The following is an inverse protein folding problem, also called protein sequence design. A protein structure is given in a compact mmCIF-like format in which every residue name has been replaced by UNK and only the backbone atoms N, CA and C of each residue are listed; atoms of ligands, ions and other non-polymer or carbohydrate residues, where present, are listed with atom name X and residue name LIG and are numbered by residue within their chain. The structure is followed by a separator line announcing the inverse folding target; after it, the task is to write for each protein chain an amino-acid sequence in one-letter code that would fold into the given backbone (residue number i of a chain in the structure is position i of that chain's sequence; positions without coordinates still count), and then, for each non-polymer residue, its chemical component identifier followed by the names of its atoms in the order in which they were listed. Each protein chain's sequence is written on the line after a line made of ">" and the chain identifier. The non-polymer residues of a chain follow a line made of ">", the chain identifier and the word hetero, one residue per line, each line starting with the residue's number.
data_IF_691084256259
#
_entry.id   IF_691084256259
#
_cell.length_a   1.000
_cell.length_b   1.000
_cell.length_c   1.000
_cell.angle_alpha   90.00
_cell.angle_beta   90.00
_cell.angle_gamma   90.00
#
_symmetry.space_group_name_H-M   'P 1'
#
loop_
_entity.id
_entity.type
_entity.pdbx_description
1 polymer ?
#
# COMPACT_ATOMS: atom_id res chain seq x y z
N UNK A 1 37.37 -3.22 21.67
CA UNK A 1 36.15 -4.07 20.49
C UNK A 1 34.60 -3.02 21.27
N UNK A 2 34.62 -2.36 20.49
CA UNK A 2 33.31 -1.31 21.10
C UNK A 2 32.17 -1.25 20.29
N UNK A 3 31.34 -2.32 20.32
CA UNK A 3 29.80 -2.18 19.91
C UNK A 3 28.79 -1.07 19.74
N UNK A 4 29.12 -0.35 18.70
CA UNK A 4 28.16 0.40 18.16
C UNK A 4 26.58 -0.14 17.56
N UNK A 5 26.00 -0.35 18.96
CA UNK A 5 24.80 -0.28 18.84
C UNK A 5 23.91 1.02 18.29
N UNK A 6 24.01 1.20 17.09
CA UNK A 6 23.06 2.18 16.48
C UNK A 6 21.81 1.97 17.08
N UNK A 7 21.09 3.04 17.94
CA UNK A 7 19.78 2.85 18.43
C UNK A 7 19.10 2.84 17.32
N UNK A 8 18.25 2.26 17.10
CA UNK A 8 16.75 2.63 16.14
C UNK A 8 15.77 3.46 17.21
N UNK A 9 15.98 4.80 16.80
CA UNK A 9 14.94 5.27 17.78
C UNK A 9 13.68 4.93 17.35
N UNK A 10 12.97 4.10 17.96
CA UNK A 10 11.34 3.59 17.93
C UNK A 10 10.42 5.17 17.69
N UNK A 11 9.74 5.01 16.49
CA UNK A 11 8.89 6.58 16.70
C UNK A 11 7.56 6.25 17.87
N UNK A 12 7.37 6.71 18.73
CA UNK A 12 6.42 6.73 19.61
C UNK A 12 5.01 6.86 19.34
N UNK A 13 4.86 7.34 18.10
CA UNK A 13 3.86 8.14 17.41
C UNK A 13 3.32 7.85 16.25
N UNK A 14 2.38 7.33 15.73
CA UNK A 14 2.17 7.20 14.70
C UNK A 14 1.78 8.65 13.46
N UNK A 15 2.64 8.80 12.26
CA UNK A 15 2.65 10.16 11.54
C UNK A 15 1.45 10.51 11.01
N UNK A 16 0.44 9.31 11.49
CA UNK A 16 -0.90 9.66 10.84
C UNK A 16 -1.28 9.29 9.46
N UNK A 17 -0.72 10.50 8.82
CA UNK A 17 -0.75 9.84 7.24
C UNK A 17 0.50 10.46 6.83
N UNK A 18 1.14 9.56 5.69
CA UNK A 18 2.41 9.75 4.67
C UNK A 18 2.62 9.71 3.56
N UNK A 19 2.48 10.64 2.71
CA UNK A 19 2.36 11.04 0.97
C UNK A 19 3.59 10.03 0.75
N UNK A 20 3.09 8.96 0.29
CA UNK A 20 4.00 8.09 -0.54
C UNK A 20 4.58 8.15 -1.96
N UNK A 21 4.14 8.96 -2.92
CA UNK A 21 4.72 9.48 -3.59
C UNK A 21 5.48 10.87 -3.33
N UNK A 22 5.59 12.06 -2.80
CA UNK A 22 6.40 12.27 -1.85
C UNK A 22 7.93 11.55 -1.50
N UNK A 23 7.23 10.09 -1.00
CA UNK A 23 8.30 9.50 -0.66
C UNK A 23 9.11 8.66 -1.53
N UNK A 24 8.63 8.51 -2.37
CA UNK A 24 9.19 7.37 -3.14
C UNK A 24 10.09 8.62 -4.00
N UNK A 25 9.76 9.57 -4.43
CA UNK A 25 10.73 10.77 -4.95
C UNK A 25 11.55 11.16 -4.13
N UNK A 26 11.29 11.29 -3.22
CA UNK A 26 12.71 11.96 -1.99
C UNK A 26 13.26 10.63 -1.30
N UNK A 27 14.77 10.52 -2.38
CA UNK A 27 15.66 9.36 -1.53
C UNK A 27 16.49 9.48 -0.73
N UNK A 28 15.97 10.64 0.64
CA UNK A 28 16.57 11.21 1.63
C UNK A 28 15.90 10.09 2.94
N UNK A 29 14.64 10.02 2.30
CA UNK A 29 13.42 9.48 3.57
C UNK A 29 13.74 8.06 3.36
N UNK A 30 13.24 7.57 4.14
CA UNK A 30 13.55 6.10 4.48
C UNK A 30 14.73 5.53 4.97
N UNK A 31 14.73 3.77 5.00
CA UNK A 31 15.84 2.98 5.75
C UNK A 31 15.62 2.12 4.37
N UNK A 32 17.24 2.24 3.82
CA UNK A 32 17.73 1.01 2.86
C UNK A 32 17.36 -0.70 3.44
N UNK A 33 17.12 -1.25 2.69
CA UNK A 33 16.65 -3.02 3.13
C UNK A 33 17.81 -3.34 3.14
N UNK A 34 18.24 -3.89 4.48
CA UNK A 34 19.29 -4.51 4.65
C UNK A 34 19.40 -6.36 4.59
N UNK A 35 18.13 -6.53 4.45
CA UNK A 35 18.50 -8.57 4.29
C UNK A 35 18.19 -8.91 2.96
N UNK A 36 18.37 -8.63 2.04
CA UNK A 36 19.10 -8.87 0.67
C UNK A 36 20.40 -9.43 0.57
N UNK A 37 19.81 -10.94 1.00
CA UNK A 37 21.10 -11.94 0.73
C UNK A 37 21.57 -12.24 -0.81
N UNK A 38 21.71 -11.52 -1.71
CA UNK A 38 22.37 -11.62 -2.87
C UNK A 38 21.87 -11.79 -3.74
N UNK A 39 20.24 -11.58 -3.08
CA UNK A 39 18.85 -11.87 -4.17
C UNK A 39 18.36 -10.75 -5.66
N UNK A 40 18.06 -11.46 -6.65
CA UNK A 40 17.56 -10.37 -7.80
C UNK A 40 17.22 -9.17 -7.19
N UNK A 41 17.63 -8.17 -8.21
CA UNK A 41 17.54 -6.34 -7.89
C UNK A 41 15.70 -6.24 -7.25
N UNK A 42 14.70 -7.09 -8.17
CA UNK A 42 13.37 -6.72 -7.62
C UNK A 42 13.35 -6.96 -6.28
N UNK A 43 14.23 -7.90 -5.59
CA UNK A 43 13.72 -8.17 -3.95
C UNK A 43 15.21 -7.38 -3.15
N UNK A 44 16.05 -6.90 -3.93
CA UNK A 44 17.03 -5.95 -3.12
C UNK A 44 17.18 -4.36 -3.47
N UNK A 45 16.82 -4.21 -4.36
CA UNK A 45 16.82 -2.56 -4.44
C UNK A 45 15.50 -2.05 -4.10
N UNK A 46 15.60 -1.90 -2.58
CA UNK A 46 14.28 -1.68 -1.93
C UNK A 46 14.98 -0.42 -0.87
N UNK A 47 13.91 0.60 -0.56
CA UNK A 47 13.95 1.50 0.66
C UNK A 47 12.87 1.45 1.51
N UNK A 48 12.72 1.45 2.87
CA UNK A 48 11.65 1.34 3.73
C UNK A 48 11.20 2.77 4.20
N UNK A 49 10.15 2.73 3.89
CA UNK A 49 9.37 3.67 5.00
C UNK A 49 9.59 2.97 6.64
N UNK A 50 10.16 4.19 7.66
CA UNK A 50 10.26 3.75 8.97
C UNK A 50 9.22 3.59 9.59
N UNK A 51 8.71 2.77 9.98
CA UNK A 51 7.76 2.06 10.81
C UNK A 51 7.52 1.31 11.38
N UNK A 52 6.89 1.34 12.79
CA UNK A 52 7.34 0.58 13.93
C UNK A 52 7.38 -1.12 13.56
N UNK A 53 8.32 -1.82 14.19
CA UNK A 53 8.29 -3.17 14.09
C UNK A 53 6.83 -4.10 13.94
N UNK A 54 6.27 -4.68 13.26
CA UNK A 54 5.36 -5.30 12.93
C UNK A 54 5.56 -5.94 11.44
N UNK A 55 3.83 -6.74 11.06
CA UNK A 55 3.69 -7.48 10.24
C UNK A 55 4.01 -7.09 8.31
N UNK A 56 3.77 -5.89 8.77
CA UNK A 56 3.97 -5.08 7.41
C UNK A 56 4.92 -3.84 7.24
N UNK A 57 5.35 -4.13 6.61
CA UNK A 57 6.65 -3.38 5.60
C UNK A 57 6.04 -2.20 4.75
N UNK A 58 6.24 -1.12 4.11
CA UNK A 58 6.17 -0.49 3.25
C UNK A 58 6.74 0.35 2.43
N UNK A 59 7.35 0.16 1.46
CA UNK A 59 8.54 1.06 0.62
C UNK A 59 8.44 1.21 -1.06
N UNK A 60 9.89 1.50 -1.71
CA UNK A 60 9.51 1.41 -2.80
C UNK A 60 11.16 0.72 -3.23
N UNK A 61 10.57 0.18 -4.50
CA UNK A 61 11.35 -0.48 -5.02
C UNK A 61 11.55 0.29 -6.48
N UNK A 62 13.30 0.90 -6.28
CA UNK A 62 13.37 1.27 -7.48
C UNK A 62 14.57 0.54 -8.71
N UNK A 63 14.08 0.08 -9.78
CA UNK A 63 14.84 -0.63 -10.72
C UNK A 63 15.50 0.65 -12.08
N UNK A 64 16.90 0.12 -12.07
CA UNK A 64 17.34 1.10 -13.52
C UNK A 64 16.77 0.56 -15.04
N UNK A 65 16.23 -0.34 -14.90
CA UNK A 65 15.87 -1.48 -15.95
C UNK A 65 16.52 -2.10 -15.96
N UNK A 66 16.34 -3.54 -17.39
CA UNK A 66 16.88 -4.61 -17.09
C UNK A 66 15.87 -5.79 -17.05
N UNK A 67 16.04 -6.65 -16.44
CA UNK A 67 14.81 -7.87 -15.87
C UNK A 67 16.04 -9.24 -15.09
N UNK A 68 15.09 -9.70 -14.22
CA UNK A 68 16.12 -10.51 -13.19
C UNK A 68 14.64 -11.70 -12.91
N UNK A 69 15.18 -12.71 -12.21
CA UNK A 69 14.24 -14.06 -11.54
C UNK A 69 13.53 -14.08 -10.41
N UNK A 70 12.96 -13.66 -9.88
CA UNK A 70 12.42 -13.54 -8.68
C UNK A 70 11.80 -15.25 -9.07
N UNK A 71 12.58 -16.15 -7.87
CA UNK A 71 12.50 -17.45 -7.78
C UNK A 71 11.22 -17.97 -6.83
N UNK A 72 10.86 -17.25 -5.77
CA UNK A 72 9.82 -17.22 -4.47
C UNK A 72 10.12 -15.93 -3.85
N UNK A 73 8.98 -15.36 -4.61
CA UNK A 73 8.06 -14.31 -3.86
C UNK A 73 7.95 -14.14 -2.37
N UNK A 74 8.49 -13.56 -1.67
CA UNK A 74 9.26 -14.19 0.17
C UNK A 74 7.85 -14.36 0.83
N UNK A 75 6.84 -12.97 0.43
CA UNK A 75 5.29 -12.99 0.98
C UNK A 75 4.36 -12.29 0.14
N UNK A 76 3.03 -12.42 0.60
CA UNK A 76 1.95 -11.56 -0.02
C UNK A 76 2.67 -9.72 -0.36
N UNK A 77 2.61 -9.39 -1.33
CA UNK A 77 3.14 -8.25 -1.65
C UNK A 77 2.31 -7.40 -2.64
N UNK A 78 1.62 -6.25 -1.96
CA UNK A 78 0.83 -5.37 -2.98
C UNK A 78 2.03 -4.15 -3.75
N UNK A 79 2.06 -4.25 -5.07
CA UNK A 79 2.55 -3.14 -5.85
C UNK A 79 1.91 -2.35 -6.55
N UNK A 80 2.54 -1.42 -7.16
CA UNK A 80 1.13 -0.26 -7.59
C UNK A 80 2.65 0.96 -8.09
N UNK A 81 3.08 0.92 -9.37
CA UNK A 81 3.89 1.63 -10.34
C UNK A 81 3.72 2.98 -10.14
N UNK A 82 4.57 3.61 -9.68
CA UNK A 82 4.65 5.18 -9.73
C UNK A 82 4.96 6.19 -10.90
N UNK A 83 6.13 5.37 -11.24
CA UNK A 83 7.02 6.06 -13.06
C UNK A 83 7.58 4.75 -13.70
N UNK A 84 7.66 5.22 -14.78
CA UNK A 84 8.24 3.86 -15.42
C UNK A 84 6.85 2.80 -15.83
N UNK A 85 7.50 1.66 -16.33
CA UNK A 85 6.41 0.53 -17.16
C UNK A 85 7.44 -0.43 -16.63
N UNK A 86 6.80 -1.72 -15.93
CA UNK A 86 6.89 -3.29 -15.37
C UNK A 86 6.76 -4.00 -16.06
N UNK A 87 7.21 -4.77 -16.69
CA UNK A 87 6.74 -6.21 -16.98
C UNK A 87 6.74 -7.54 -16.43
N UNK A 88 5.77 -8.14 -15.92
CA UNK A 88 5.69 -9.19 -15.00
C UNK A 88 5.46 -10.51 -15.81
N UNK A 89 6.24 -11.81 -16.10
CA UNK A 89 5.99 -13.13 -17.06
C UNK A 89 5.93 -13.86 -15.53
N UNK A 90 5.12 -14.50 -15.31
CA UNK A 90 4.24 -15.83 -14.74
C UNK A 90 4.17 -16.93 -15.54
N UNK A 91 4.78 -17.94 -16.19
CA UNK A 91 4.64 -19.33 -16.98
C UNK A 91 4.17 -18.29 -18.47
N UNK A 92 3.02 -18.87 -18.85
CA UNK A 92 2.59 -18.36 -20.33
C UNK A 92 1.88 -16.91 -19.96
N UNK A 93 1.46 -16.68 -18.85
CA UNK A 93 0.78 -14.71 -18.13
C UNK A 93 1.69 -13.76 -18.32
N UNK A 94 1.72 -12.71 -19.21
CA UNK A 94 2.55 -11.57 -18.74
C UNK A 94 1.28 -10.33 -18.09
N UNK A 95 1.87 -9.64 -17.29
CA UNK A 95 1.29 -8.46 -17.13
C UNK A 95 1.90 -6.95 -17.22
N UNK A 96 1.45 -6.31 -17.37
CA UNK A 96 2.24 -5.03 -17.64
C UNK A 96 1.33 -3.69 -16.97
N UNK A 97 2.43 -3.61 -16.40
CA UNK A 97 1.85 -2.20 -15.12
C UNK A 97 2.32 -0.67 -15.35
N UNK A 98 1.81 -0.26 -15.85
CA UNK A 98 2.38 1.17 -16.06
C UNK A 98 1.99 2.49 -15.40
N UNK A 99 2.31 3.47 -15.00
CA UNK A 99 2.22 4.48 -13.70
C UNK A 99 0.63 4.14 -13.39
N UNK A 100 0.76 4.04 -12.39
CA UNK A 100 -0.97 3.68 -11.33
C UNK A 100 -1.80 2.51 -11.68
N UNK A 101 -1.20 1.53 -12.36
CA UNK A 101 -1.35 -0.20 -12.07
C UNK A 101 -0.64 -0.75 -10.88
N UNK A 102 -1.65 -1.71 -10.63
CA UNK A 102 -1.20 -2.48 -9.58
C UNK A 102 -1.66 -4.14 -9.82
N UNK A 103 -1.00 -4.50 -8.86
CA UNK A 103 -1.05 -6.23 -8.41
C UNK A 103 -0.72 -6.61 -7.16
N UNK A 104 -1.12 -7.81 -6.80
CA UNK A 104 -0.74 -8.58 -5.78
C UNK A 104 0.26 -9.50 -6.15
N UNK A 105 1.31 -9.79 -5.71
CA UNK A 105 2.31 -11.34 -6.17
C UNK A 105 2.21 -11.62 -4.71
N UNK A 106 1.70 -12.83 -5.11
CA UNK A 106 1.39 -13.86 -3.85
C UNK A 106 2.62 -14.78 -3.48
N UNK A 107 3.02 -14.77 -1.83
CA UNK A 107 3.71 -15.71 -1.19
C UNK A 107 4.53 -16.97 -2.12
N UNK A 108 5.62 -16.87 -2.58
CA UNK A 108 5.99 -18.46 -3.72
C UNK A 108 5.81 -18.47 -4.52
N UNK A 109 5.17 -16.94 -5.49
CA UNK A 109 5.25 -16.84 -6.71
C UNK A 109 6.77 -16.77 -7.64
N UNK A 110 6.74 -17.52 -8.99
CA UNK A 110 8.20 -17.42 -8.95
C UNK A 110 7.99 -16.50 -10.63
N UNK A 111 8.43 -15.80 -10.79
CA UNK A 111 8.24 -14.69 -12.00
C UNK A 111 8.99 -13.87 -12.60
N UNK A 112 9.42 -13.67 -13.49
CA UNK A 112 10.31 -12.70 -14.51
C UNK A 112 9.53 -11.22 -14.62
N UNK A 113 10.37 -10.94 -14.08
CA UNK A 113 10.61 -9.13 -14.55
C UNK A 113 11.27 -8.32 -15.32
N UNK A 114 10.61 -7.49 -16.16
CA UNK A 114 11.77 -6.87 -17.34
C UNK A 114 10.83 -5.01 -17.19
N UNK A 115 11.77 -4.08 -17.38
CA UNK A 115 11.96 -2.98 -17.60
C UNK A 115 12.51 -2.35 -18.49
N UNK A 116 11.93 -1.44 -19.42
CA UNK A 116 13.08 -0.99 -20.50
C UNK A 116 13.80 0.36 -19.99
N UNK A 117 13.21 1.38 -19.20
CA UNK A 117 13.66 2.04 -18.64
C UNK A 117 13.10 2.27 -16.95
N UNK A 118 14.20 3.19 -16.31
CA UNK A 118 13.78 3.16 -14.93
C UNK A 118 12.57 2.94 -14.34
N UNK A 119 12.49 2.18 -13.20
CA UNK A 119 10.52 2.08 -12.97
C UNK A 119 10.59 2.46 -11.33
N UNK A 120 10.10 3.01 -10.66
CA UNK A 120 9.61 3.35 -9.13
C UNK A 120 8.61 2.95 -8.98
N UNK A 121 7.93 1.89 -7.58
CA UNK A 121 7.19 1.06 -7.67
C UNK A 121 7.13 1.21 -6.48
N UNK A 122 6.00 1.64 -5.74
CA UNK A 122 5.56 1.41 -4.23
C UNK A 122 4.92 -0.09 -3.68
N UNK A 123 5.46 -0.36 -2.62
CA UNK A 123 4.94 -1.78 -2.31
C UNK A 123 4.72 -2.05 -0.89
N UNK A 124 3.56 -2.70 -0.27
CA UNK A 124 2.93 -3.06 0.89
C UNK A 124 3.27 -4.83 1.08
N UNK A 125 3.88 -4.97 1.94
CA UNK A 125 4.50 -6.29 1.97
C UNK A 125 3.52 -6.98 3.31
N UNK A 126 3.34 -8.28 3.25
CA UNK A 126 2.93 -8.96 4.73
C UNK A 126 3.54 -10.15 4.96
N UNK A 127 4.54 -9.97 5.67
CA UNK A 127 5.63 -10.90 6.43
C UNK A 127 4.71 -11.99 6.76
N UNK A 128 3.99 -11.98 7.32
CA UNK A 128 3.23 -13.72 7.85
C UNK A 128 2.16 -14.18 7.00
N UNK A 129 2.40 -13.95 5.81
CA UNK A 129 1.91 -14.51 4.98
C UNK A 129 2.07 -16.11 4.41
N UNK A 130 0.51 -16.78 4.65
CA UNK A 130 0.77 -18.12 4.20
C UNK A 130 1.66 -18.65 2.46
N UNK A 131 2.35 -19.25 1.96
CA UNK A 131 2.38 -20.22 0.98
C UNK A 131 1.03 -20.47 0.50
N UNK A 132 0.78 -19.81 -0.67
CA UNK A 132 -0.93 -20.37 -1.17
C UNK A 132 -1.03 -20.80 -2.61
N UNK A 133 -1.94 -19.86 -3.72
CA UNK A 133 -1.89 -19.97 -4.83
C UNK A 133 -0.54 -19.76 -6.20
N UNK A 134 0.87 -18.95 -5.39
CA UNK A 134 1.71 -18.19 -6.43
C UNK A 134 1.27 -17.95 -7.34
N UNK A 135 0.90 -16.71 -7.26
CA UNK A 135 0.14 -15.87 -8.61
C UNK A 135 0.43 -14.65 -8.80
N UNK A 136 0.31 -13.91 -9.57
CA UNK A 136 0.54 -12.43 -10.01
C UNK A 136 -0.95 -11.79 -10.13
N UNK A 137 -1.80 -10.86 -9.37
CA UNK A 137 -2.95 -11.27 -9.47
C UNK A 137 -3.29 -9.09 -9.66
N UNK A 138 -2.79 -9.08 -10.59
CA UNK A 138 -3.69 -7.58 -11.08
C UNK A 138 -4.50 -7.16 -10.41
N UNK A 139 -4.62 -6.06 -9.86
CA UNK A 139 -5.77 -4.75 -9.65
C UNK A 139 -6.77 -4.72 -10.63
N UNK A 140 -8.11 -5.25 -10.44
CA UNK A 140 -8.92 -4.93 -11.08
C UNK A 140 -9.51 -3.61 -11.77
N UNK A 141 -9.84 -3.09 -13.03
CA UNK A 141 -9.32 -1.78 -13.48
C UNK A 141 -11.60 -1.60 -13.77
N UNK A 142 -11.88 -0.35 -13.13
CA UNK A 142 -13.32 -0.07 -12.62
C UNK A 142 -14.50 -1.58 -13.06
N UNK A 143 -14.01 -2.53 -11.71
CA UNK A 143 -15.10 -3.49 -11.14
C UNK A 143 -16.17 -3.04 -10.65
N UNK A 144 -17.06 -4.08 -10.64
CA UNK A 144 -18.76 -3.84 -10.25
C UNK A 144 -18.52 -4.30 -8.68
N UNK A 145 -18.54 -2.75 -8.33
CA UNK A 145 -18.67 -2.90 -6.85
C UNK A 145 -19.83 -3.12 -5.77
N UNK A 146 -20.11 -3.86 -4.84
CA UNK A 146 -21.38 -4.18 -4.35
C UNK A 146 -21.24 -3.62 -2.99
N UNK A 147 -22.67 -3.06 -2.26
CA UNK A 147 -22.87 -2.22 -0.94
C UNK A 147 -21.79 -2.93 -0.15
N UNK A 148 -21.26 -2.09 0.95
CA UNK A 148 -20.25 -2.54 1.91
C UNK A 148 -20.80 -1.51 3.08
N UNK A 149 -20.39 -1.96 4.33
CA UNK A 149 -20.69 -1.07 5.18
C UNK A 149 -19.94 0.40 5.63
N UNK A 150 -21.21 1.23 6.13
CA UNK A 150 -20.67 2.84 6.04
C UNK A 150 -19.71 2.63 7.77
N UNK A 151 -19.37 3.81 8.04
CA UNK A 151 -18.91 4.18 9.18
C UNK A 151 -20.14 4.36 10.20
N UNK A 152 -19.69 3.64 11.55
CA UNK A 152 -20.62 3.69 12.43
C UNK A 152 -21.50 5.43 12.92
N UNK A 153 -22.67 4.90 12.76
CA UNK A 153 -23.49 6.46 13.23
C UNK A 153 -22.88 7.61 14.05
N UNK A 154 -22.47 6.93 15.57
CA UNK A 154 -21.77 8.04 16.18
C UNK A 154 -20.86 8.68 15.75
N UNK A 155 -19.92 7.98 14.76
CA UNK A 155 -18.45 9.13 13.97
C UNK A 155 -19.69 10.02 13.16
N UNK A 156 -20.36 9.92 12.31
CA UNK A 156 -20.84 10.78 11.33
C UNK A 156 -21.51 11.97 11.78
N UNK A 157 -20.79 13.05 11.08
CA UNK A 157 -21.38 14.70 11.33
C UNK A 157 -22.18 15.18 9.79
N UNK A 158 -21.91 13.88 8.87
CA UNK A 158 -23.24 14.08 7.80
C UNK A 158 -24.40 13.00 7.88
N UNK A 159 -24.64 12.73 6.77
CA UNK A 159 -25.73 11.60 6.54
C UNK A 159 -24.72 10.31 6.53
N UNK A 160 -25.21 9.04 6.72
CA UNK A 160 -24.86 8.31 5.99
C UNK A 160 -24.61 8.17 4.93
N UNK A 161 -23.38 7.97 4.01
CA UNK A 161 -22.84 7.81 3.28
C UNK A 161 -23.12 6.36 2.31
N UNK A 162 -23.53 6.20 1.30
CA UNK A 162 -23.08 4.94 0.33
C UNK A 162 -22.21 4.47 0.07
N UNK A 163 -21.68 3.21 0.59
CA UNK A 163 -20.35 2.91 0.74
C UNK A 163 -19.99 1.65 -0.22
N UNK A 164 -19.98 1.36 -1.25
CA UNK A 164 -18.83 0.30 -2.27
C UNK A 164 -17.48 -0.42 -1.87
N UNK A 165 -17.84 -1.70 -2.16
CA UNK A 165 -16.18 -2.31 -2.33
C UNK A 165 -16.38 -3.47 -3.49
N UNK A 166 -15.22 -3.40 -3.76
CA UNK A 166 -14.68 -4.54 -4.71
C UNK A 166 -13.38 -5.65 -3.87
N UNK A 167 -12.98 -6.77 -3.51
CA UNK A 167 -12.12 -7.15 -3.27
C UNK A 167 -11.70 -8.59 -4.02
N UNK A 168 -10.02 -7.58 -4.28
CA UNK A 168 -9.22 -8.47 -5.52
C UNK A 168 -8.18 -9.78 -5.02
N UNK A 169 -8.01 -9.74 -3.78
CA UNK A 169 -7.16 -10.33 -3.04
C UNK A 169 -7.51 -9.96 -1.78
N UNK A 170 -7.70 -11.03 -0.76
CA UNK A 170 -7.26 -11.67 0.77
C UNK A 170 -6.91 -12.57 1.31
N UNK A 171 -5.59 -12.41 1.81
CA UNK A 171 -4.88 -13.56 2.97
C UNK A 171 -6.12 -14.42 3.20
N UNK A 172 -5.08 -15.75 3.67
CA UNK A 172 -5.43 -17.01 4.37
C UNK A 172 -6.20 -16.82 5.82
N UNK A 173 -5.37 -15.99 6.40
CA UNK A 173 -5.77 -15.16 7.54
C UNK A 173 -6.73 -13.79 7.47
N UNK A 174 -7.10 -13.50 6.46
CA UNK A 174 -7.92 -12.54 6.71
C UNK A 174 -7.45 -11.17 6.78
N UNK A 175 -6.40 -11.12 7.21
CA UNK A 175 -5.51 -9.95 7.50
C UNK A 175 -5.07 -8.82 6.39
N UNK A 176 -4.52 -9.42 5.58
CA UNK A 176 -4.12 -8.53 4.11
C UNK A 176 -5.25 -8.44 3.34
N UNK A 177 -6.05 -7.59 2.86
CA UNK A 177 -7.09 -7.24 2.07
C UNK A 177 -6.50 -6.31 0.99
N UNK A 178 -6.91 -6.04 -0.45
CA UNK A 178 -6.72 -5.53 -1.53
C UNK A 178 -7.84 -5.40 -2.54
N UNK A 179 -8.26 -4.38 -2.45
CA UNK A 179 -9.38 -3.94 -3.62
C UNK A 179 -9.54 -2.54 -4.21
N UNK A 180 -10.79 -2.39 -4.27
CA UNK A 180 -11.24 -1.10 -4.90
C UNK A 180 -12.83 -0.50 -3.74
N UNK A 181 -12.61 0.84 -3.60
CA UNK A 181 -13.75 0.86 -2.61
C UNK A 181 -14.52 2.44 -3.10
N UNK A 182 -15.50 2.64 -2.59
CA UNK A 182 -16.25 4.38 -2.85
C UNK A 182 -17.05 4.67 -2.20
N UNK A 183 -17.44 5.69 -2.24
CA UNK A 183 -18.44 6.22 -1.47
C UNK A 183 -19.39 7.54 -2.17
N UNK A 184 -20.63 8.02 -1.38
CA UNK A 184 -21.35 9.43 -1.52
C UNK A 184 -19.98 10.16 -0.64
N UNK A 185 -20.22 11.32 -0.79
CA UNK A 185 -19.89 12.51 0.51
C UNK A 185 -19.57 12.21 2.25
N UNK A 186 -18.75 12.58 2.91
CA UNK A 186 -19.66 12.40 3.98
C UNK A 186 -18.48 12.38 4.52
N UNK A 187 -18.43 13.71 6.02
CA UNK A 187 -17.81 13.88 7.11
C UNK A 187 -17.52 13.20 8.46
N UNK A 188 -16.66 12.32 8.98
CA UNK A 188 -16.73 11.97 9.87
C UNK A 188 -15.56 12.57 10.92
N UNK A 189 -15.73 12.32 12.03
CA UNK A 189 -14.89 12.72 13.24
C UNK A 189 -13.96 12.01 13.52
N UNK A 190 -12.59 12.28 14.28
CA UNK A 190 -11.56 11.28 14.26
C UNK A 190 -11.89 10.02 14.65
N UNK A 191 -11.38 8.61 14.29
CA UNK A 191 -11.57 7.67 14.94
C UNK A 191 -10.00 6.71 14.89
N UNK A 192 -10.04 6.13 15.84
CA UNK A 192 -8.96 5.21 15.93
C UNK A 192 -8.53 4.04 14.85
N UNK A 193 -7.74 3.93 13.97
CA UNK A 193 -6.98 3.12 12.83
C UNK A 193 -6.63 2.05 13.71
N UNK A 194 -6.77 1.11 13.60
CA UNK A 194 -6.58 -0.38 13.99
C UNK A 194 -5.58 -1.07 13.07
N UNK A 195 -5.65 -0.30 12.00
CA UNK A 195 -5.07 -1.22 10.98
C UNK A 195 -3.87 -0.20 9.55
N UNK A 196 -3.66 -0.69 9.67
CA UNK A 196 -2.66 -0.10 8.25
C UNK A 196 -3.39 0.05 6.83
N UNK A 197 -3.55 1.01 6.23
CA UNK A 197 -4.39 1.37 5.54
C UNK A 197 -3.67 2.29 3.88
N UNK A 198 -3.03 1.75 3.42
CA UNK A 198 -2.60 2.58 1.90
C UNK A 198 -3.65 2.82 1.26
N UNK A 199 -4.44 3.90 0.43
CA UNK A 199 -5.42 4.36 -0.43
C UNK A 199 -4.13 5.13 -1.55
N UNK A 200 -4.78 4.42 -2.77
CA UNK A 200 -4.58 5.37 -4.00
C UNK A 200 -5.77 6.14 -4.67
N UNK A 201 -5.87 6.96 -4.68
CA UNK A 201 -7.42 8.00 -4.66
C UNK A 201 -8.02 7.44 -6.46
N UNK A 202 -8.21 7.07 -6.79
CA UNK A 202 -8.93 6.79 -7.98
C UNK A 202 -9.89 8.36 -8.47
N UNK A 203 -10.42 8.46 -7.81
CA UNK A 203 -12.04 9.66 -7.79
C UNK A 203 -11.94 10.83 -6.73
N UNK A 204 -12.18 12.10 -6.68
CA UNK A 204 -12.43 12.88 -5.80
C UNK A 204 -11.09 13.24 -4.98
N UNK A 205 -11.39 13.84 -3.83
CA UNK A 205 -10.60 14.29 -3.38
C UNK A 205 -11.04 14.18 -0.91
N UNK A 206 -9.90 14.01 -0.40
CA UNK A 206 -10.52 13.66 0.97
C UNK A 206 -9.37 14.29 1.61
N UNK A 207 -10.10 15.35 3.12
CA UNK A 207 -8.84 16.00 3.90
C UNK A 207 -8.89 14.98 5.19
N UNK A 208 -7.79 14.03 5.67
CA UNK A 208 -7.81 14.28 7.09
C UNK A 208 -7.50 15.52 8.29
N UNK A 209 -7.73 15.07 9.36
CA UNK A 209 -6.92 15.89 11.02
C UNK A 209 -6.50 15.22 11.25
N UNK A 210 -5.81 15.10 11.75
CA UNK A 210 -5.58 14.20 13.71
C UNK A 210 -5.77 14.75 14.76
N UNK A 211 -5.62 14.34 15.85
CA UNK A 211 -5.84 15.16 17.22
C UNK A 211 -4.74 16.03 16.93
N UNK A 212 -3.70 16.05 16.88
CA UNK A 212 -2.64 17.52 17.03
C UNK A 212 -2.57 18.75 16.51
N UNK A 213 -3.90 18.76 15.27
CA UNK A 213 -4.58 19.44 14.31
C UNK A 213 -3.59 19.70 12.94
N UNK A 214 -2.94 18.89 12.71
CA UNK A 214 -2.31 18.28 12.01
C UNK A 214 -3.02 17.91 10.63
N UNK A 215 -3.70 18.99 9.51
CA UNK A 215 -4.47 18.19 8.19
C UNK A 215 -3.55 17.88 7.08
N UNK A 216 -4.30 17.39 6.20
CA UNK A 216 -4.09 16.65 4.91
C UNK A 216 -4.66 16.72 4.18
N UNK A 217 -4.87 17.16 2.92
CA UNK A 217 -5.63 16.44 1.64
C UNK A 217 -5.00 15.84 0.65
N UNK A 218 -5.64 14.99 0.29
CA UNK A 218 -5.36 13.80 -1.04
C UNK A 218 -6.41 13.65 -1.70
N UNK A 219 -6.10 14.22 -3.05
CA UNK A 219 -6.69 14.13 -4.59
C UNK A 219 -6.53 13.08 -5.61
N UNK A 220 -7.32 12.70 -6.06
CA UNK A 220 -7.05 11.99 -7.29
C UNK A 220 -5.80 12.13 -7.94
N UNK A 221 -5.17 10.72 -7.58
CA UNK A 221 -3.87 10.97 -7.91
C UNK A 221 -2.87 10.49 -7.51
N UNK A 222 -3.15 11.09 -5.56
CA UNK A 222 -2.33 10.19 -4.75
C UNK A 222 -2.36 9.32 -4.26
N UNK A 223 -1.45 8.96 -4.02
CA UNK A 223 -1.15 7.41 -2.67
C UNK A 223 -0.42 8.17 -1.09
N UNK A 224 -1.08 7.55 -0.65
CA UNK A 224 -0.34 7.71 0.84
C UNK A 224 -1.24 7.07 1.63
N UNK A 225 -0.62 6.74 3.30
CA UNK A 225 -0.82 5.50 3.92
C UNK A 225 -1.49 6.03 5.36
N UNK A 226 -2.54 5.94 5.87
CA UNK A 226 -2.47 6.17 7.26
C UNK A 226 -2.02 4.87 7.66
N UNK A 227 -1.35 5.01 8.84
CA UNK A 227 -0.17 4.36 10.19
C UNK A 227 -1.70 3.73 10.77
N UNK A 228 -1.03 2.41 11.36
CA UNK A 228 -1.99 1.94 12.36
C UNK A 228 -2.27 2.53 13.92
N UNK A 229 -2.83 2.38 14.70
CA UNK A 229 -2.85 3.33 15.55
C UNK A 229 -3.17 5.07 15.23
N UNK A 230 -3.18 5.30 14.40
CA UNK A 230 -3.44 6.67 13.78
C UNK A 230 -5.02 7.06 14.34
N UNK A 231 -5.18 8.54 14.75
CA UNK A 231 -6.56 8.86 14.85
C UNK A 231 -6.81 10.17 14.12
N UNK A 232 -7.68 10.04 13.24
CA UNK A 232 -8.03 11.14 12.41
C UNK A 232 -9.49 11.02 11.60
N UNK A 233 -10.14 12.14 11.70
CA UNK A 233 -11.15 12.73 10.89
C UNK A 233 -11.12 12.18 9.11
N UNK A 234 -12.09 11.81 8.65
CA UNK A 234 -12.49 11.73 7.29
C UNK A 234 -13.19 12.87 6.71
N UNK A 235 -13.18 13.87 5.81
CA UNK A 235 -14.13 14.79 5.30
C UNK A 235 -14.03 14.76 3.69
N UNK A 236 -14.31 13.97 3.26
CA UNK A 236 -14.60 14.10 1.53
C UNK A 236 -16.48 14.82 1.27
N UNK A 237 -15.78 15.93 0.18
CA UNK A 237 -17.21 16.61 -0.49
C UNK A 237 -17.34 16.52 -1.41
N UNK A 238 -16.84 15.25 -1.84
CA UNK A 238 -17.79 15.00 -3.05
C UNK A 238 -17.24 13.50 -3.63
N UNK A 239 -17.97 12.27 -4.09
CA UNK A 239 -17.51 11.05 -4.55
C UNK A 239 -16.26 10.75 -4.27
N UNK A 240 -15.68 9.65 -3.16
CA UNK A 240 -14.22 9.46 -3.47
C UNK A 240 -13.96 8.21 -3.99
N UNK A 241 -13.19 7.52 -4.82
CA UNK A 241 -13.06 6.16 -5.13
C UNK A 241 -11.86 5.91 -4.96
N UNK A 242 -11.54 4.52 -4.48
CA UNK A 242 -10.15 4.16 -4.31
C UNK A 242 -9.69 2.60 -4.22
N UNK A 243 -8.43 2.62 -5.09
CA UNK A 243 -7.47 1.20 -4.61
C UNK A 243 -7.12 1.46 -3.08
N UNK A 244 -7.38 0.44 -2.50
CA UNK A 244 -6.95 0.46 -0.70
C UNK A 244 -5.94 -0.87 -0.54
N UNK A 245 -5.22 -1.01 0.51
CA UNK A 245 -4.73 -2.30 0.62
C UNK A 245 -4.59 -1.57 2.33
N UNK A 246 -5.46 -2.91 2.81
CA UNK A 246 -5.19 -3.01 4.29
C UNK A 246 -4.73 -3.90 4.82
N UNK A 247 -4.12 -3.76 5.79
CA UNK A 247 -3.66 -5.20 6.91
C UNK A 247 -4.28 -4.53 8.15
N UNK A 248 -5.09 -5.84 8.69
CA UNK A 248 -6.01 -5.37 9.87
C UNK A 248 -5.54 -6.90 11.02
N UNK A 249 -4.83 -6.27 11.89
CA UNK A 249 -4.19 -7.67 12.97
C UNK A 249 -5.69 -8.06 13.05
N UNK A 250 -5.95 -9.35 13.51
CA UNK A 250 -6.74 -10.40 14.27
C UNK A 250 -7.34 -9.40 15.31
#
# INVERSE_FOLDING_TARGET
>A
MSSLQQGITERATPATFVDLRAFAQDHSLGVPFTDASGEDDFLSRRRMLDLPPGPVTVGVITLDGGSGLVKAQPADEFIIVCEGKLTLTQQDRTIVLGPDNSAVLLHDAEFVWSAECPVSILFVRYQYSSPGARALLPIAEGPVLEPSSAPAAELLLTPTPACRNYTDYRSEDGQFVCGTWDSTPYHRRAMFYPHYELMYLLEGSVTFEDETGRSGTFSRGDIFLVEQHARCSWDSREQVAKVYVMFRPA
#
